data_IF_942532851907
#
_entry.id   IF_942532851907
#
_cell.length_a   1.000
_cell.length_b   1.000
_cell.length_c   1.000
_cell.angle_alpha   90.00
_cell.angle_beta   90.00
_cell.angle_gamma   90.00
#
_symmetry.space_group_name_H-M   'P 1'
#
loop_
_entity.id
_entity.type
_entity.pdbx_description
1 polymer ?
#
# COMPACT_ATOMS: atom_id res chain seq x y z
N UNK A 1 4.36 -4.09 -9.12
CA UNK A 1 4.66 -4.46 -7.90
C UNK A 1 5.64 -5.26 -7.57
N UNK A 2 6.17 -6.38 -8.56
CA UNK A 2 7.41 -6.75 -8.42
C UNK A 2 8.36 -6.02 -8.40
N UNK A 3 8.74 -5.59 -9.38
CA UNK A 3 9.56 -4.74 -9.66
C UNK A 3 9.85 -3.48 -8.30
N UNK A 4 8.97 -2.93 -7.45
CA UNK A 4 9.17 -2.49 -6.27
C UNK A 4 9.60 -3.16 -5.20
N UNK A 5 9.23 -4.08 -4.62
CA UNK A 5 9.57 -5.38 -3.96
C UNK A 5 11.00 -5.55 -4.04
N UNK A 6 11.22 -6.11 -5.32
CA UNK A 6 12.81 -6.74 -5.39
C UNK A 6 13.65 -5.13 -5.66
N UNK A 7 13.22 -4.18 -6.00
CA UNK A 7 13.96 -3.01 -5.97
C UNK A 7 14.23 -2.42 -4.30
N UNK A 8 13.26 -2.59 -3.66
CA UNK A 8 13.59 -2.68 -1.88
C UNK A 8 13.82 -3.46 -0.77
N UNK A 9 14.22 -4.76 -1.49
CA UNK A 9 13.94 -5.44 -0.87
C UNK A 9 15.66 -6.39 -0.46
N UNK A 10 16.38 -6.11 0.47
CA UNK A 10 17.56 -6.19 0.85
C UNK A 10 18.16 -7.72 0.90
N UNK A 11 18.82 -8.66 0.51
CA UNK A 11 19.31 -10.09 0.62
C UNK A 11 19.37 -10.25 1.80
N UNK A 12 18.64 -11.32 2.62
CA UNK A 12 19.32 -11.53 3.99
C UNK A 12 18.71 -11.01 5.43
N UNK A 13 17.64 -9.89 4.69
CA UNK A 13 16.88 -9.84 5.55
C UNK A 13 15.18 -10.58 5.62
N UNK A 14 15.25 -10.53 7.03
CA UNK A 14 13.58 -10.71 7.39
C UNK A 14 12.41 -10.62 6.09
N UNK A 15 11.83 -11.50 5.61
CA UNK A 15 10.48 -11.46 5.02
C UNK A 15 9.70 -10.22 5.72
N UNK A 16 9.16 -10.55 7.08
CA UNK A 16 8.10 -9.39 7.81
C UNK A 16 8.98 -7.81 7.78
N UNK A 17 10.49 -8.07 7.54
CA UNK A 17 11.02 -6.37 7.64
C UNK A 17 10.91 -6.05 6.20
N UNK A 18 10.83 -6.87 4.92
CA UNK A 18 10.55 -6.43 3.94
C UNK A 18 9.33 -6.30 3.50
N UNK A 19 8.76 -6.63 3.72
CA UNK A 19 6.61 -6.45 3.58
C UNK A 19 6.65 -4.88 4.73
N UNK A 20 7.11 -4.87 5.70
CA UNK A 20 6.98 -3.49 6.52
C UNK A 20 7.86 -2.03 5.79
N UNK A 21 8.65 -2.85 4.87
CA UNK A 21 9.24 -1.30 4.03
C UNK A 21 7.92 -1.60 2.88
N UNK A 22 7.67 -2.75 2.41
CA UNK A 22 6.83 -1.97 1.45
C UNK A 22 5.39 -1.37 1.76
N UNK A 23 4.94 -1.72 3.11
CA UNK A 23 3.83 -1.09 3.46
C UNK A 23 3.79 0.71 3.08
N UNK A 24 5.14 1.27 3.47
CA UNK A 24 5.58 2.45 3.31
C UNK A 24 5.00 2.96 2.55
N UNK A 25 5.24 2.35 0.98
CA UNK A 25 4.99 2.42 0.13
C UNK A 25 3.97 2.90 -0.70
N UNK A 26 3.46 1.57 -0.19
CA UNK A 26 1.98 1.40 0.02
C UNK A 26 0.98 2.07 0.65
N UNK A 27 1.47 2.85 1.50
CA UNK A 27 0.66 3.62 2.25
C UNK A 27 0.93 4.88 1.98
N UNK A 28 1.47 5.33 0.70
CA UNK A 28 1.72 6.61 0.23
C UNK A 28 0.55 6.56 -1.46
N UNK A 29 0.51 5.49 -1.88
CA UNK A 29 -0.62 5.52 -3.05
C UNK A 29 -1.51 4.95 -2.60
N UNK A 30 -2.13 4.54 -1.58
CA UNK A 30 -3.33 3.59 -1.14
C UNK A 30 -4.27 4.79 -1.49
N UNK A 31 -4.07 5.47 -0.60
CA UNK A 31 -5.45 6.83 -1.43
C UNK A 31 -5.62 7.45 -2.40
N UNK A 32 -5.49 6.74 -3.54
CA UNK A 32 -5.43 6.99 -4.84
C UNK A 32 -5.81 5.77 -5.66
N UNK A 33 -5.91 4.59 -4.46
CA UNK A 33 -6.31 2.98 -5.06
C UNK A 33 -7.89 3.02 -5.24
N UNK A 34 -8.42 3.29 -3.88
CA UNK A 34 -9.73 2.99 -3.66
C UNK A 34 -10.96 3.86 -2.70
N UNK A 35 -11.35 4.38 -2.96
CA UNK A 35 -12.74 4.88 -1.85
C UNK A 35 -12.54 4.98 -0.30
N UNK A 36 -12.92 3.36 0.06
CA UNK A 36 -13.36 3.28 1.06
C UNK A 36 -12.30 3.08 2.17
N UNK A 37 -11.07 2.61 2.03
CA UNK A 37 -10.00 2.92 2.56
C UNK A 37 -9.90 0.99 2.89
N UNK A 38 -10.38 -0.10 2.43
CA UNK A 38 -10.19 -1.24 2.72
C UNK A 38 -8.55 -1.94 2.40
N UNK A 39 -8.38 -1.13 0.94
CA UNK A 39 -6.95 -1.50 0.51
C UNK A 39 -6.24 -1.25 1.23
N UNK A 40 -5.98 0.06 2.14
CA UNK A 40 -4.84 -0.11 3.15
C UNK A 40 -5.33 -0.93 4.36
N UNK A 41 -6.31 -0.69 4.80
CA UNK A 41 -7.12 -1.90 5.62
C UNK A 41 -6.62 -2.82 5.30
N UNK A 42 -6.49 -4.11 4.19
CA UNK A 42 -6.03 -5.26 4.20
C UNK A 42 -4.69 -4.93 4.02
N UNK A 43 -3.73 -4.08 3.67
CA UNK A 43 -2.62 -3.96 3.70
C UNK A 43 -1.78 -3.68 4.99
N UNK A 44 -2.59 -3.20 5.70
CA UNK A 44 -1.88 -3.19 7.01
C UNK A 44 -1.71 -4.20 8.20
N UNK A 45 -2.59 -5.65 7.71
CA UNK A 45 -2.79 -6.69 8.73
C UNK A 45 -1.61 -7.52 7.87
N UNK A 46 -1.16 -7.75 6.39
CA UNK A 46 -0.67 -8.37 6.34
C UNK A 46 0.43 -8.60 6.60
N UNK A 47 1.37 -9.90 6.40
CA UNK A 47 2.24 -10.19 7.09
C UNK A 47 2.97 -11.35 6.05
N UNK A 48 2.53 -11.99 5.02
CA UNK A 48 3.29 -12.78 4.09
C UNK A 48 3.47 -11.90 2.76
N UNK A 49 4.75 -12.22 2.37
CA UNK A 49 4.86 -11.77 0.51
C UNK A 49 3.06 -12.26 -0.14
N UNK A 50 3.22 -13.01 -0.49
CA UNK A 50 2.01 -14.13 -0.90
C UNK A 50 0.97 -12.49 -0.56
N UNK A 51 0.61 -12.80 0.85
CA UNK A 51 -0.76 -11.73 0.98
C UNK A 51 -0.69 -10.58 0.39
N UNK A 52 0.49 -10.06 0.14
CA UNK A 52 0.63 -9.19 -0.03
C UNK A 52 0.45 -8.23 -1.80
N UNK A 53 0.94 -9.36 -2.49
CA UNK A 53 0.55 -9.32 -3.84
C UNK A 53 -0.58 -9.31 -4.20
N UNK A 54 -1.35 -10.55 -3.46
CA UNK A 54 -2.68 -11.03 -3.35
C UNK A 54 -3.59 -9.79 -3.54
N UNK A 55 -3.43 -9.19 -2.43
CA UNK A 55 -4.16 -7.86 -2.04
C UNK A 55 -3.86 -6.97 -3.60
N UNK A 56 -2.42 -6.91 -3.62
CA UNK A 56 -2.36 -5.46 -4.73
C UNK A 56 -2.86 -6.00 -5.88
N UNK A 57 -3.13 -7.56 -6.43
CA UNK A 57 -3.98 -7.45 -7.83
C UNK A 57 -5.08 -7.46 -7.46
N UNK A 58 -5.89 -8.02 -6.54
CA UNK A 58 -7.63 -7.57 -6.17
C UNK A 58 -7.86 -5.80 -6.25
N UNK A 59 -6.84 -5.21 -6.40
CA UNK A 59 -7.10 -3.92 -6.07
C UNK A 59 -6.37 -2.56 -7.26
N UNK A 60 -5.72 -3.44 -8.13
CA UNK A 60 -4.62 -2.54 -8.90
C UNK A 60 -4.57 -3.66 -10.40
N UNK A 61 -4.86 -4.48 -10.15
CA UNK A 61 -4.83 -5.90 -11.19
C UNK A 61 -6.24 -5.25 -12.39
N UNK A 62 -6.48 -4.16 -12.58
CA UNK A 62 -7.45 -3.42 -13.87
C UNK A 62 -7.01 -2.85 -14.66
N UNK A 63 -7.77 -2.95 -15.82
CA UNK A 63 -7.89 -1.85 -17.06
C UNK A 63 -8.26 -0.91 -16.59
N UNK A 64 -9.13 -0.36 -15.17
CA UNK A 64 -9.89 0.82 -15.26
C UNK A 64 -8.78 2.23 -14.69
N UNK A 65 -9.44 2.92 -15.53
CA UNK A 65 -8.69 4.67 -15.31
C UNK A 65 -8.44 4.93 -13.85
N UNK A 66 -7.51 4.89 -12.74
CA UNK A 66 -7.79 5.92 -11.76
C UNK A 66 -7.55 7.13 -11.96
N UNK A 67 -8.09 7.68 -10.81
CA UNK A 67 -8.04 9.32 -10.80
C UNK A 67 -6.68 9.68 -10.31
N UNK A 68 -6.38 11.10 -10.85
CA UNK A 68 -5.24 11.74 -10.64
C UNK A 68 -4.98 12.26 -9.36
N UNK A 69 -5.99 12.22 -8.99
CA UNK A 69 -5.88 13.07 -7.35
C UNK A 69 -6.65 11.87 -6.05
N UNK A 70 -6.11 12.09 -5.26
CA UNK A 70 -6.34 11.11 -4.18
C UNK A 70 -8.15 11.26 -3.75
N UNK A 71 -8.63 10.05 -3.29
CA UNK A 71 -9.64 9.40 -2.65
C UNK A 71 -9.77 10.41 -1.06
N UNK A 72 -11.13 11.36 -1.22
CA UNK A 72 -10.92 12.02 0.06
C UNK A 72 -11.86 10.68 1.04
N UNK A 73 -10.60 10.11 1.72
CA UNK A 73 -11.55 9.56 2.77
C UNK A 73 -11.37 10.02 4.17
N UNK A 74 -12.27 9.88 4.87
CA UNK A 74 -12.57 10.09 5.98
C UNK A 74 -11.41 9.60 6.79
N UNK A 75 -10.77 10.33 7.34
CA UNK A 75 -9.45 10.41 8.21
C UNK A 75 -9.95 10.05 9.64
N UNK A 76 -9.66 9.01 10.57
CA UNK A 76 -10.07 9.43 12.03
C UNK A 76 -8.97 10.37 12.48
N UNK A 77 -9.36 11.12 13.79
CA UNK A 77 -8.71 11.94 14.50
C UNK A 77 -6.92 11.87 14.54
N UNK A 78 -6.57 10.88 14.76
CA UNK A 78 -5.80 9.78 14.78
C UNK A 78 -4.42 9.56 13.50
N UNK A 79 -5.44 9.39 12.54
CA UNK A 79 -4.83 9.46 11.27
C UNK A 79 -3.64 10.23 10.54
N UNK A 80 -2.63 9.84 10.38
CA UNK A 80 -1.52 11.07 10.13
C UNK A 80 -1.77 10.50 8.39
N UNK A 81 -1.41 11.33 7.59
CA UNK A 81 -1.62 10.93 6.17
C UNK A 81 -0.01 11.32 5.43
N UNK A 82 0.62 10.17 5.74
CA UNK A 82 1.83 9.99 4.64
C UNK A 82 2.07 11.09 3.71
N UNK A 83 3.14 12.21 4.30
CA UNK A 83 3.04 13.25 2.81
C UNK A 83 2.58 14.61 3.56
N UNK A 84 2.25 14.38 4.18
CA UNK A 84 1.83 16.00 4.40
C UNK A 84 2.49 16.57 5.85
N UNK A 85 3.50 16.85 4.94
CA UNK A 85 4.61 18.15 5.06
C UNK A 85 3.83 19.54 5.85
N UNK A 86 4.12 19.52 7.22
CA UNK A 86 3.96 21.05 7.66
C UNK A 86 5.09 21.72 7.67
#
# INVERSE_FOLDING_TARGET
MHALYEAVSTPGIRESAQINNMKKYLNFIGLGVEPTGEFLHQIRRTTTRAGLFTHCREFLDHDEPMPLEPFAISLNPTDVMAGATR
#
